data_IF_720494382608
#
_entry.id   IF_720494382608
#
_cell.length_a   1.000
_cell.length_b   1.000
_cell.length_c   1.000
_cell.angle_alpha   90.00
_cell.angle_beta   90.00
_cell.angle_gamma   90.00
#
_symmetry.space_group_name_H-M   'P 1'
#
loop_
_entity.id
_entity.type
_entity.pdbx_description
1 polymer ?
#
# COMPACT_ATOMS: atom_id res chain seq x y z
N UNK A 1 32.14 1.78 46.87
CA UNK A 1 31.29 2.72 47.79
C UNK A 1 31.35 3.52 46.13
N UNK A 2 29.88 3.54 45.86
CA UNK A 2 28.92 4.04 44.69
C UNK A 2 29.14 5.75 44.87
N UNK A 3 29.82 6.17 43.38
CA UNK A 3 29.49 7.73 43.59
C UNK A 3 28.64 8.10 42.08
N UNK A 4 27.63 9.06 42.52
CA UNK A 4 26.33 9.17 41.70
C UNK A 4 26.66 9.61 40.22
N UNK A 5 25.63 9.30 39.61
CA UNK A 5 25.48 10.45 38.11
C UNK A 5 25.00 11.94 38.67
N UNK A 6 25.36 12.28 37.79
CA UNK A 6 24.85 14.00 37.36
C UNK A 6 24.84 14.12 36.17
N UNK A 7 23.36 13.86 35.99
CA UNK A 7 22.99 14.14 34.18
C UNK A 7 22.62 15.33 34.16
N UNK A 8 23.91 16.20 33.21
CA UNK A 8 23.73 17.73 32.92
C UNK A 8 22.50 17.74 31.52
N UNK A 9 21.81 17.60 31.69
CA UNK A 9 20.50 18.35 31.00
C UNK A 9 21.05 19.43 30.56
N UNK A 10 21.69 19.73 29.53
CA UNK A 10 21.63 21.38 28.01
C UNK A 10 20.60 20.43 27.26
N UNK A 11 19.10 21.96 27.52
CA UNK A 11 18.67 21.80 27.13
C UNK A 11 19.05 22.87 25.35
N UNK A 12 19.16 22.03 24.50
CA UNK A 12 19.47 22.89 23.39
C UNK A 12 18.23 23.97 22.53
N UNK A 13 17.96 24.90 23.07
CA UNK A 13 17.25 25.92 22.57
C UNK A 13 17.53 26.09 21.18
N UNK A 14 17.07 25.52 20.23
CA UNK A 14 16.94 25.97 18.57
C UNK A 14 16.28 27.30 19.01
N UNK A 15 17.55 28.12 18.59
CA UNK A 15 17.31 29.54 18.27
C UNK A 15 17.08 29.51 16.63
N UNK A 16 16.20 30.16 15.73
CA UNK A 16 16.05 29.98 14.89
C UNK A 16 15.96 31.68 14.31
N UNK A 17 16.85 32.35 14.09
CA UNK A 17 17.07 33.63 13.67
C UNK A 17 18.06 33.35 12.15
N UNK A 18 17.98 34.35 11.46
CA UNK A 18 16.73 35.03 10.39
C UNK A 18 17.25 34.97 9.07
N UNK A 19 16.01 35.09 8.19
CA UNK A 19 15.82 35.36 6.58
C UNK A 19 17.28 36.26 6.21
N UNK A 20 17.61 35.22 5.11
CA UNK A 20 17.83 36.36 3.64
C UNK A 20 17.76 35.57 2.17
N UNK A 21 17.12 34.72 1.19
CA UNK A 21 17.26 34.49 0.73
C UNK A 21 15.86 33.70 -0.60
N UNK A 22 15.05 34.45 -1.73
CA UNK A 22 14.79 34.02 -2.32
C UNK A 22 13.53 33.30 -2.50
N UNK A 23 12.59 33.75 -1.52
CA UNK A 23 10.63 32.76 -1.51
C UNK A 23 10.51 32.52 -2.99
N UNK A 24 11.24 32.05 -3.68
CA UNK A 24 10.23 31.43 -4.84
C UNK A 24 9.25 30.46 -4.64
N UNK A 25 7.86 31.36 -4.35
CA UNK A 25 6.96 30.67 -3.61
C UNK A 25 6.26 29.78 -5.41
N UNK A 26 6.66 28.61 -5.68
CA UNK A 26 6.30 27.49 -5.87
C UNK A 26 4.88 27.42 -6.10
N UNK A 27 4.11 28.42 -6.92
CA UNK A 27 2.72 28.31 -7.22
C UNK A 27 2.79 26.72 -7.71
N UNK A 28 2.68 25.55 -7.18
CA UNK A 28 2.22 24.35 -7.64
C UNK A 28 0.81 24.69 -8.02
N UNK A 29 -0.08 25.24 -8.98
CA UNK A 29 -1.53 24.92 -9.36
C UNK A 29 -1.46 23.40 -9.92
N UNK A 30 -1.95 22.84 -8.75
CA UNK A 30 -2.05 21.05 -9.26
C UNK A 30 -3.44 21.08 -9.72
N UNK A 31 -3.71 22.07 -10.67
CA UNK A 31 -4.90 21.68 -11.52
C UNK A 31 -4.98 20.32 -11.78
N UNK A 32 -5.17 19.21 -11.31
CA UNK A 32 -5.42 17.97 -12.18
C UNK A 32 -6.33 17.12 -11.03
N UNK A 33 -7.72 17.28 -10.94
CA UNK A 33 -8.13 16.03 -10.07
C UNK A 33 -7.55 14.62 -11.01
N UNK A 34 -7.31 13.65 -10.32
CA UNK A 34 -8.28 12.56 -9.50
C UNK A 34 -6.99 11.75 -8.97
N UNK A 35 -6.53 12.70 -7.99
CA UNK A 35 -5.90 11.96 -6.58
C UNK A 35 -7.11 11.91 -5.76
N UNK A 36 -7.27 10.27 -5.46
CA UNK A 36 -8.55 10.38 -4.56
C UNK A 36 -8.23 11.08 -2.85
N UNK A 37 -7.05 11.07 -2.55
CA UNK A 37 -6.52 11.91 -1.31
C UNK A 37 -6.68 13.29 -1.79
N UNK A 38 -6.11 13.65 -2.93
CA UNK A 38 -6.29 15.39 -3.12
C UNK A 38 -7.87 15.90 -3.44
N UNK A 39 -8.86 14.72 -3.61
CA UNK A 39 -10.22 15.88 -3.87
C UNK A 39 -10.43 15.54 -1.96
N UNK A 40 -10.23 14.43 -1.49
CA UNK A 40 -10.81 14.39 0.15
C UNK A 40 -9.93 15.80 0.83
N UNK A 41 -8.88 15.92 0.49
CA UNK A 41 -8.10 16.82 1.33
C UNK A 41 -8.57 18.33 0.96
N UNK A 42 -8.98 18.43 -0.15
CA UNK A 42 -9.36 19.72 -1.19
C UNK A 42 -10.65 19.73 -0.64
N UNK A 43 -11.66 18.87 -0.17
CA UNK A 43 -13.17 18.77 0.05
C UNK A 43 -13.07 18.96 1.58
N UNK A 44 -12.12 18.76 2.04
CA UNK A 44 -12.42 19.18 3.58
C UNK A 44 -11.42 20.13 4.23
N UNK A 45 -10.17 20.60 3.14
CA UNK A 45 -10.16 22.29 3.46
C UNK A 45 -11.21 23.20 3.06
N UNK A 46 -12.01 23.06 2.27
CA UNK A 46 -12.68 23.89 1.76
C UNK A 46 -14.09 23.57 2.32
N UNK A 47 -14.58 23.03 2.94
CA UNK A 47 -16.19 22.64 4.07
C UNK A 47 -15.63 23.08 5.31
N UNK A 48 -14.28 23.43 6.21
CA UNK A 48 -13.86 23.68 7.47
C UNK A 48 -13.22 24.86 7.13
N UNK A 49 -13.49 25.60 6.31
CA UNK A 49 -11.92 27.07 5.65
C UNK A 49 -10.67 27.06 6.06
N UNK A 50 -9.47 25.63 5.70
CA UNK A 50 -8.82 25.34 6.65
C UNK A 50 -8.07 25.80 4.89
N UNK A 51 -6.71 26.26 5.06
CA UNK A 51 -5.74 25.46 4.14
C UNK A 51 -5.63 23.94 3.98
N UNK A 52 -5.47 23.85 2.70
CA UNK A 52 -4.74 23.02 1.76
C UNK A 52 -3.92 22.11 2.30
N UNK A 53 -3.17 22.94 2.75
CA UNK A 53 -1.38 22.30 2.69
C UNK A 53 -0.86 21.82 4.09
N UNK A 54 -2.03 23.01 5.05
CA UNK A 54 -1.81 22.14 6.48
C UNK A 54 -2.91 20.96 6.91
N UNK A 55 -4.27 20.76 5.73
CA UNK A 55 -4.54 19.34 5.17
C UNK A 55 -3.89 18.23 4.71
N UNK A 56 -3.23 19.28 3.68
CA UNK A 56 -1.95 17.85 3.62
C UNK A 56 -0.76 17.30 4.44
N UNK A 57 -0.28 18.43 5.24
CA UNK A 57 0.68 17.71 5.91
C UNK A 57 -0.06 17.25 7.21
N UNK A 58 -0.92 17.12 7.33
CA UNK A 58 -1.43 16.20 8.46
C UNK A 58 -2.04 14.65 7.95
N UNK A 59 -2.20 14.58 6.56
CA UNK A 59 -2.39 13.29 6.32
C UNK A 59 -1.13 12.72 5.66
N UNK A 60 0.11 13.55 5.36
CA UNK A 60 1.21 12.93 5.31
C UNK A 60 1.78 12.35 6.39
N UNK A 61 2.21 13.15 7.38
CA UNK A 61 2.31 12.81 9.25
C UNK A 61 1.40 11.57 9.27
N UNK A 62 0.11 11.38 8.87
CA UNK A 62 -0.32 10.27 9.64
C UNK A 62 -0.22 9.41 8.96
N UNK A 63 -0.14 8.96 7.63
CA UNK A 63 0.41 8.02 6.44
C UNK A 63 1.83 7.21 7.43
N UNK A 64 3.02 8.27 7.12
CA UNK A 64 4.20 7.84 8.00
C UNK A 64 3.79 7.14 9.45
N UNK A 65 2.86 7.39 10.00
CA UNK A 65 2.59 6.96 11.57
C UNK A 65 1.91 5.76 11.65
N UNK A 66 1.40 5.42 10.41
CA UNK A 66 0.37 4.25 9.74
C UNK A 66 1.69 3.34 9.55
N UNK A 67 2.19 3.79 8.75
CA UNK A 67 3.45 3.16 8.21
C UNK A 67 4.45 2.47 8.84
N UNK A 68 4.88 3.26 10.06
CA UNK A 68 5.04 2.69 11.20
C UNK A 68 5.39 1.83 12.13
N UNK A 69 3.67 2.13 12.32
CA UNK A 69 2.49 1.00 12.99
C UNK A 69 2.65 -0.05 12.54
N UNK A 70 2.29 -0.48 11.25
CA UNK A 70 2.57 -1.43 10.01
C UNK A 70 4.03 -1.96 10.44
N UNK A 71 4.77 -1.78 10.41
CA UNK A 71 6.13 -2.07 10.09
C UNK A 71 6.73 -2.74 11.59
N UNK A 72 6.05 -1.80 13.03
CA UNK A 72 6.44 -2.54 14.49
C UNK A 72 5.58 -3.68 14.57
N UNK A 73 4.38 -3.94 13.72
CA UNK A 73 3.48 -4.98 14.28
C UNK A 73 3.95 -6.07 13.55
N UNK A 74 4.33 -5.83 12.22
CA UNK A 74 5.13 -7.21 11.72
C UNK A 74 6.65 -7.85 12.21
N UNK A 75 7.38 -6.84 12.58
CA UNK A 75 8.49 -7.27 13.51
C UNK A 75 7.94 -7.57 14.60
N UNK A 76 6.72 -7.13 15.92
CA UNK A 76 6.76 -8.08 16.80
C UNK A 76 5.95 -9.58 16.66
N UNK A 77 5.08 -9.81 15.74
CA UNK A 77 4.70 -10.90 14.61
C UNK A 77 5.75 -11.89 14.35
N UNK A 78 7.20 -11.32 13.36
CA UNK A 78 8.42 -11.82 13.35
C UNK A 78 8.74 -12.44 14.90
N UNK A 79 8.78 -11.60 15.56
CA UNK A 79 9.28 -11.93 17.07
C UNK A 79 8.82 -12.79 17.81
N UNK A 80 7.49 -13.17 17.47
CA UNK A 80 6.24 -13.87 18.07
C UNK A 80 6.91 -15.20 17.63
N UNK A 81 7.06 -15.40 16.12
CA UNK A 81 6.78 -16.81 15.32
C UNK A 81 8.54 -16.82 15.62
N UNK A 82 9.95 -16.51 16.10
CA UNK A 82 10.85 -17.48 16.93
C UNK A 82 10.13 -17.81 18.47
N UNK A 83 9.98 -17.02 19.20
CA UNK A 83 8.85 -17.40 20.35
C UNK A 83 8.25 -18.87 20.19
N UNK A 84 7.78 -18.92 18.99
CA UNK A 84 6.55 -19.98 18.90
C UNK A 84 7.36 -21.09 18.31
N UNK A 85 9.06 -20.53 18.15
CA UNK A 85 9.81 -22.15 17.76
C UNK A 85 9.22 -22.36 15.76
N UNK A 86 8.81 -21.67 15.63
CA UNK A 86 8.14 -21.12 13.77
C UNK A 86 9.26 -21.16 13.07
N UNK A 87 10.04 -19.94 13.65
CA UNK A 87 10.74 -19.23 13.22
C UNK A 87 12.64 -19.17 13.68
N UNK A 88 13.52 -19.42 13.12
CA UNK A 88 15.10 -19.24 14.15
C UNK A 88 15.16 -17.85 13.66
N UNK A 89 16.16 -17.23 15.13
CA UNK A 89 16.60 -16.00 14.98
C UNK A 89 16.98 -15.54 13.41
N UNK A 90 17.85 -16.48 12.82
CA UNK A 90 18.53 -16.09 11.61
C UNK A 90 17.12 -16.36 10.51
N UNK A 91 16.22 -16.52 10.78
CA UNK A 91 14.97 -16.37 9.28
C UNK A 91 14.34 -15.13 9.69
N UNK A 92 14.29 -14.62 10.99
CA UNK A 92 13.51 -13.73 11.47
C UNK A 92 14.83 -12.81 10.91
N UNK A 93 15.88 -12.08 11.25
CA UNK A 93 16.45 -11.61 10.31
C UNK A 93 16.71 -11.06 9.13
N UNK A 94 16.33 -12.21 8.11
CA UNK A 94 16.71 -12.39 6.94
C UNK A 94 15.19 -11.74 6.47
N UNK A 95 14.17 -12.21 6.83
CA UNK A 95 12.68 -11.31 6.44
C UNK A 95 13.09 -10.04 7.17
N UNK A 96 13.25 -9.51 8.10
CA UNK A 96 13.14 -7.68 8.23
C UNK A 96 13.90 -7.35 7.71
N UNK A 97 15.56 -8.06 6.89
CA UNK A 97 15.88 -7.58 6.47
C UNK A 97 15.63 -7.21 4.70
N UNK A 98 14.63 -8.31 4.19
CA UNK A 98 14.06 -8.13 2.87
C UNK A 98 13.15 -7.27 3.05
N UNK A 99 12.06 -7.09 3.98
CA UNK A 99 11.02 -6.14 4.09
C UNK A 99 11.74 -4.68 4.34
N UNK A 100 12.80 -4.33 4.87
CA UNK A 100 13.60 -2.99 4.49
C UNK A 100 13.81 -2.92 2.89
N UNK A 101 14.14 -3.99 1.89
CA UNK A 101 14.53 -4.07 0.60
C UNK A 101 13.47 -3.49 0.21
N UNK A 102 11.86 -4.57 0.01
CA UNK A 102 11.17 -4.13 -0.51
C UNK A 102 10.15 -2.66 0.08
N UNK A 103 10.66 -2.78 1.31
CA UNK A 103 9.89 -0.84 2.07
C UNK A 103 10.41 0.28 0.93
N UNK A 104 11.69 0.15 0.49
CA UNK A 104 12.70 1.19 -0.34
C UNK A 104 12.06 1.03 -1.99
N UNK A 105 12.04 -0.39 -2.28
CA UNK A 105 11.27 -0.17 -3.63
C UNK A 105 9.95 -0.02 -3.40
N UNK A 106 9.14 -0.47 -2.60
CA UNK A 106 7.75 0.26 -2.95
C UNK A 106 7.49 2.13 -2.63
N UNK A 107 8.55 2.47 -1.88
CA UNK A 107 8.59 4.07 -1.40
C UNK A 107 9.62 4.93 -2.79
N UNK A 108 10.31 4.11 -3.68
CA UNK A 108 10.88 4.54 -5.14
C UNK A 108 9.66 4.71 -6.20
N UNK A 109 8.95 3.29 -6.26
CA UNK A 109 8.02 3.63 -6.71
C UNK A 109 6.67 3.98 -6.95
N UNK A 110 6.32 4.30 -5.41
CA UNK A 110 5.63 5.36 -4.99
C UNK A 110 5.73 6.81 -5.25
N UNK A 111 6.90 6.88 -5.51
CA UNK A 111 7.59 8.54 -5.67
C UNK A 111 7.95 9.17 -7.00
N UNK A 112 7.79 7.67 -7.82
CA UNK A 112 7.44 7.66 -9.71
C UNK A 112 6.30 8.05 -9.91
N UNK A 113 5.31 7.56 -9.14
CA UNK A 113 3.87 7.25 -9.69
C UNK A 113 3.17 8.64 -8.87
N UNK A 114 3.72 9.55 -8.34
CA UNK A 114 2.58 10.65 -8.12
C UNK A 114 2.17 11.48 -8.84
N UNK A 115 2.49 11.54 -10.16
CA UNK A 115 2.03 12.67 -11.13
C UNK A 115 1.58 11.63 -12.47
N UNK A 116 1.25 10.65 -12.16
CA UNK A 116 0.87 9.79 -13.44
C UNK A 116 -0.75 10.33 -13.32
N UNK A 117 -0.82 10.81 -14.99
CA UNK A 117 -2.33 11.12 -14.88
C UNK A 117 -3.50 9.54 -14.68
N UNK A 118 -4.57 9.74 -15.20
CA UNK A 118 -5.13 8.38 -15.43
C UNK A 118 -5.66 7.31 -16.06
N UNK A 119 -5.03 7.51 -17.38
CA UNK A 119 -4.88 6.68 -18.34
C UNK A 119 -4.02 6.36 -18.34
N UNK A 120 -2.40 7.12 -17.20
CA UNK A 120 -1.18 6.11 -17.21
C UNK A 120 -1.28 5.26 -15.90
N UNK A 121 -1.78 6.11 -14.79
CA UNK A 121 -2.72 4.82 -13.45
C UNK A 121 -3.31 3.46 -13.80
N UNK A 122 -4.01 3.62 -14.78
CA UNK A 122 -4.62 2.18 -14.87
C UNK A 122 -3.71 1.49 -15.73
N UNK A 123 -3.06 2.05 -16.90
CA UNK A 123 -2.22 1.25 -17.71
C UNK A 123 -0.98 0.74 -16.84
N UNK A 124 -0.68 1.36 -15.56
CA UNK A 124 0.46 1.32 -14.17
C UNK A 124 -0.23 0.14 -13.64
N UNK A 125 -1.47 0.12 -13.58
CA UNK A 125 -2.12 -0.78 -12.54
C UNK A 125 -2.34 -2.23 -13.25
N UNK A 126 -2.51 -2.37 -14.46
CA UNK A 126 -2.71 -3.67 -15.23
C UNK A 126 -0.96 -4.05 -15.06
N UNK A 127 -0.15 -3.35 -15.66
CA UNK A 127 1.65 -3.60 -15.32
C UNK A 127 1.99 -3.98 -13.92
N UNK A 128 1.42 -3.38 -12.92
CA UNK A 128 1.47 -3.40 -11.63
C UNK A 128 0.74 -5.54 -11.22
N UNK A 129 -0.43 -5.57 -11.97
CA UNK A 129 -1.10 -7.32 -11.22
C UNK A 129 0.04 -8.03 -11.89
N UNK A 130 0.52 -8.04 -13.11
CA UNK A 130 2.09 -8.92 -13.99
C UNK A 130 3.13 -8.71 -12.57
N UNK A 131 3.77 -7.80 -12.55
CA UNK A 131 4.55 -7.37 -11.80
C UNK A 131 4.76 -7.99 -10.77
N UNK A 132 3.30 -7.85 -9.68
CA UNK A 132 3.09 -8.25 -8.46
C UNK A 132 2.98 -10.12 -8.16
N UNK A 133 2.85 -10.64 -9.74
CA UNK A 133 2.66 -12.02 -9.56
C UNK A 133 4.05 -12.67 -10.07
N UNK A 134 4.58 -11.91 -10.38
CA UNK A 134 5.87 -12.30 -10.46
C UNK A 134 6.89 -12.02 -9.16
N UNK A 135 6.51 -10.83 -8.51
CA UNK A 135 6.87 -10.34 -6.91
C UNK A 135 6.95 -11.90 -6.18
N UNK A 136 5.30 -12.23 -6.29
CA UNK A 136 5.04 -12.95 -5.50
C UNK A 136 5.70 -14.06 -5.70
N UNK A 137 6.23 -14.81 -6.82
CA UNK A 137 6.89 -15.99 -7.10
C UNK A 137 8.17 -16.01 -6.82
N UNK A 138 8.44 -15.11 -6.78
CA UNK A 138 10.30 -14.74 -6.61
C UNK A 138 10.41 -14.55 -5.01
N UNK A 139 9.33 -14.01 -4.00
CA UNK A 139 9.54 -14.18 -2.68
C UNK A 139 9.27 -15.66 -2.55
N UNK A 140 8.29 -16.34 -3.13
CA UNK A 140 8.25 -17.60 -2.28
C UNK A 140 9.28 -18.64 -2.72
N UNK A 141 10.38 -17.92 -3.85
CA UNK A 141 11.63 -18.91 -4.12
C UNK A 141 12.08 -18.80 -3.03
N UNK A 142 12.54 -17.24 -2.61
CA UNK A 142 13.35 -16.43 -2.07
C UNK A 142 12.76 -17.36 -0.33
N UNK A 143 12.12 -18.03 -0.14
CA UNK A 143 11.76 -17.99 1.13
C UNK A 143 11.41 -19.43 1.53
N UNK A 144 12.03 -20.04 0.29
CA UNK A 144 12.09 -21.75 0.16
C UNK A 144 14.09 -21.55 0.26
N UNK A 145 14.64 -20.72 -0.54
CA UNK A 145 16.36 -20.98 -0.93
C UNK A 145 16.73 -20.04 0.79
N UNK A 146 15.87 -20.05 1.63
CA UNK A 146 16.44 -19.62 3.28
C UNK A 146 15.74 -20.38 4.13
N UNK A 147 15.30 -21.30 3.92
CA UNK A 147 14.72 -22.32 4.16
C UNK A 147 13.46 -21.62 5.45
N UNK A 148 12.60 -21.08 4.71
CA UNK A 148 11.52 -20.21 5.19
C UNK A 148 10.59 -20.84 4.33
N UNK A 149 9.11 -21.04 5.66
CA UNK A 149 7.79 -21.77 4.72
C UNK A 149 7.33 -20.65 3.82
N UNK A 150 7.01 -20.86 2.56
CA UNK A 150 5.94 -20.12 1.50
C UNK A 150 4.90 -19.29 2.78
N UNK A 151 4.38 -19.99 4.11
CA UNK A 151 2.82 -19.69 4.38
C UNK A 151 3.74 -18.59 5.28
N UNK A 152 4.97 -17.79 5.09
CA UNK A 152 5.00 -16.39 5.77
C UNK A 152 5.31 -15.33 4.92
N UNK A 153 4.88 -15.76 3.58
CA UNK A 153 5.25 -14.66 2.27
C UNK A 153 4.16 -13.17 2.74
N UNK A 154 3.51 -13.41 3.25
CA UNK A 154 2.17 -12.53 3.70
C UNK A 154 3.20 -11.58 4.43
N UNK A 155 4.42 -12.12 5.33
CA UNK A 155 5.09 -11.10 6.19
C UNK A 155 5.95 -10.00 5.23
N UNK A 156 6.47 -10.43 3.80
CA UNK A 156 7.25 -9.40 2.77
C UNK A 156 6.40 -8.64 1.97
N UNK A 157 4.90 -9.66 2.06
CA UNK A 157 4.02 -8.74 0.87
C UNK A 157 3.17 -7.92 1.75
N UNK A 158 3.00 -6.74 2.12
CA UNK A 158 2.42 -5.35 2.54
C UNK A 158 0.67 -5.68 2.09
N UNK A 159 0.15 -6.82 3.13
CA UNK A 159 -1.04 -6.86 2.99
C UNK A 159 -1.51 -7.60 4.00
N UNK A 160 -1.81 -7.30 4.68
CA UNK A 160 -2.65 -7.73 6.13
C UNK A 160 -3.76 -8.79 5.20
N UNK A 161 -4.25 -9.59 6.03
CA UNK A 161 -5.39 -10.83 5.77
C UNK A 161 -6.83 -9.65 5.33
N UNK A 162 -7.01 -9.33 4.22
CA UNK A 162 -7.85 -8.71 4.24
C UNK A 162 -8.83 -9.35 2.52
N UNK A 163 -9.48 -9.96 3.01
CA UNK A 163 -10.56 -10.04 1.77
C UNK A 163 -11.06 -9.07 0.99
N UNK A 164 -10.42 -8.36 -0.18
CA UNK A 164 -11.10 -7.79 -0.72
C UNK A 164 -12.20 -8.98 -1.49
N UNK A 165 -13.65 -8.75 -0.43
CA UNK A 165 -14.69 -8.86 -1.54
C UNK A 165 -14.39 -9.25 -3.05
N UNK A 166 -15.04 -9.96 -3.79
CA UNK A 166 -15.71 -10.08 -4.64
C UNK A 166 -16.55 -8.92 -4.94
N UNK A 167 -16.45 -7.58 -5.46
CA UNK A 167 -17.64 -6.93 -5.94
C UNK A 167 -18.26 -7.72 -6.99
N UNK A 168 -20.07 -7.65 -6.96
CA UNK A 168 -20.73 -8.07 -7.91
C UNK A 168 -20.83 -8.26 -9.41
N UNK A 169 -19.81 -8.94 -10.28
CA UNK A 169 -20.18 -8.98 -11.52
C UNK A 169 -21.55 -9.80 -11.49
N UNK A 170 -22.59 -9.03 -11.93
CA UNK A 170 -23.95 -9.31 -11.58
C UNK A 170 -24.22 -10.34 -12.88
N UNK A 171 -24.70 -11.26 -12.71
CA UNK A 171 -25.73 -12.23 -13.19
C UNK A 171 -26.87 -11.27 -13.81
N UNK A 172 -26.96 -10.58 -15.08
CA UNK A 172 -27.76 -11.09 -15.78
C UNK A 172 -27.26 -10.70 -17.80
N UNK A 173 -28.62 -11.11 -18.13
CA UNK A 173 -28.87 -11.61 -19.42
C UNK A 173 -28.04 -11.79 -20.79
N UNK A 174 -27.69 -12.96 -20.88
CA UNK A 174 -29.43 -13.83 -21.63
C UNK A 174 -28.72 -14.89 -21.82
N UNK A 175 -29.61 -16.48 -21.29
CA UNK A 175 -29.76 -17.76 -21.66
C UNK A 175 -31.10 -17.20 -22.20
N UNK A 176 -31.62 -17.02 -23.74
CA UNK A 176 -32.45 -17.24 -24.40
C UNK A 176 -32.55 -18.99 -24.82
N UNK A 177 -32.91 -19.36 -24.37
CA UNK A 177 -33.51 -21.38 -24.18
C UNK A 177 -34.64 -21.19 -25.04
N UNK A 178 -34.27 -21.18 -26.37
CA UNK A 178 -35.33 -20.92 -27.57
C UNK A 178 -35.39 -22.57 -27.45
N UNK A 179 -36.69 -23.01 -27.07
CA UNK A 179 -37.26 -24.09 -27.19
C UNK A 179 -37.79 -24.33 -28.21
N UNK A 180 -37.03 -25.26 -29.10
CA UNK A 180 -38.12 -25.72 -30.30
C UNK A 180 -39.22 -26.89 -30.27
N UNK A 181 -40.49 -26.56 -30.38
CA UNK A 181 -41.39 -27.07 -29.90
C UNK A 181 -41.44 -27.97 -31.33
N UNK A 182 -41.46 -29.33 -31.63
CA UNK A 182 -41.22 -29.95 -32.82
C UNK A 182 -42.89 -30.47 -32.89
N UNK A 183 -43.74 -29.88 -33.21
CA UNK A 183 -45.02 -30.44 -33.46
C UNK A 183 -45.42 -31.21 -34.84
N UNK A 184 -45.19 -32.07 -34.53
CA UNK A 184 -45.61 -33.61 -35.59
C UNK A 184 -47.26 -33.36 -35.73
N UNK A 185 -46.98 -32.57 -37.06
CA UNK A 185 -48.98 -33.51 -37.76
C UNK A 185 -48.82 -33.78 -39.46
N UNK A 186 -48.86 -35.29 -39.46
CA UNK A 186 -48.78 -35.37 -40.98
C UNK A 186 -50.10 -35.04 -41.81
N UNK A 187 -49.85 -35.83 -42.95
CA UNK A 187 -50.86 -35.74 -44.10
C UNK A 187 -51.07 -35.00 -44.98
N UNK A 188 -51.37 -34.59 -45.97
CA UNK A 188 -50.98 -35.74 -47.52
C UNK A 188 -51.16 -34.65 -48.91
N UNK A 189 -50.74 -35.98 -49.56
CA UNK A 189 -50.71 -35.40 -51.31
C UNK A 189 -52.13 -34.79 -51.65
N UNK A 190 -51.56 -33.79 -52.78
CA UNK A 190 -51.93 -33.60 -53.86
C UNK A 190 -51.17 -32.38 -54.84
#
# INVERSE_FOLDING_TARGET
MKKQLVIASTVATLGLAGLAGGAAYATTQSGSTTDPMGSLVSAIATKFNLKTADVRAVFDANRTQMEAQREQAVKDQVAQLVKDGKLTQAQADKINAKRAELEKEREAERTADQNLSESERQAKMEARRTEMDAKKTALDTWLKDNDIDTQYSYLLMGGGRGHGHGGPHGENADSTTSSTTSTTSTSSSN
#
